data_IF_679006464442
#
_entry.id   IF_679006464442
#
_cell.length_a   1.000
_cell.length_b   1.000
_cell.length_c   1.000
_cell.angle_alpha   90.00
_cell.angle_beta   90.00
_cell.angle_gamma   90.00
#
_symmetry.space_group_name_H-M   'P 1'
#
loop_
_entity.id
_entity.type
_entity.pdbx_description
1 polymer ?
#
# COMPACT_ATOMS: atom_id res chain seq x y z
N UNK A 1 -6.88 24.10 -4.32
CA UNK A 1 -5.13 23.32 -4.32
C UNK A 1 -5.26 22.91 -3.04
N UNK A 2 -4.25 21.93 -2.20
CA UNK A 2 -3.78 21.66 -0.89
C UNK A 2 -2.68 22.64 -0.98
N UNK A 3 -2.75 23.37 0.01
CA UNK A 3 -0.81 23.31 0.10
C UNK A 3 0.23 22.51 0.08
N UNK A 4 -0.31 21.51 0.94
CA UNK A 4 0.45 20.02 1.14
C UNK A 4 1.32 19.72 -0.35
N UNK A 5 -0.05 19.64 -1.53
CA UNK A 5 0.66 19.55 -2.74
C UNK A 5 1.69 19.79 -3.18
N UNK A 6 1.73 21.32 -2.94
CA UNK A 6 3.20 22.01 -3.25
C UNK A 6 4.06 22.38 -2.23
N UNK A 7 4.05 22.04 -1.50
CA UNK A 7 5.16 21.71 -0.03
C UNK A 7 6.21 20.35 -0.83
N UNK A 8 5.07 19.15 -1.24
CA UNK A 8 5.81 17.98 -1.88
C UNK A 8 6.60 18.17 -3.18
N UNK A 9 5.65 18.63 -4.20
CA UNK A 9 6.29 18.97 -5.44
C UNK A 9 7.82 20.05 -5.02
N UNK A 10 7.75 20.96 -4.39
CA UNK A 10 8.70 21.81 -4.25
C UNK A 10 9.61 21.33 -3.50
N UNK A 11 9.08 20.34 -2.62
CA UNK A 11 10.42 19.82 -1.36
C UNK A 11 11.32 18.83 -2.63
N UNK A 12 13.16 18.72 -2.23
CA UNK A 12 13.85 18.67 -2.97
C UNK A 12 14.78 17.34 -2.24
N UNK A 13 13.95 17.05 -1.08
CA UNK A 13 14.91 15.68 -0.09
C UNK A 13 14.63 14.53 -0.58
N UNK A 14 15.20 13.93 -0.59
CA UNK A 14 15.53 12.28 -1.57
C UNK A 14 14.01 11.71 -0.80
N UNK A 15 13.88 11.66 -0.04
CA UNK A 15 12.83 10.49 0.32
C UNK A 15 11.77 11.94 1.49
N UNK A 16 10.50 11.75 1.29
CA UNK A 16 9.72 13.02 2.03
C UNK A 16 8.63 11.92 2.44
N UNK A 17 8.14 12.56 3.82
CA UNK A 17 6.93 11.54 4.29
C UNK A 17 5.79 12.15 4.01
N UNK A 18 4.78 12.18 3.67
CA UNK A 18 3.55 12.94 3.91
C UNK A 18 2.40 11.76 5.11
N UNK A 19 2.57 12.96 6.03
CA UNK A 19 1.88 12.66 7.44
C UNK A 19 0.44 12.37 7.68
N UNK A 20 -0.11 11.93 8.44
CA UNK A 20 -1.39 12.26 8.69
C UNK A 20 -2.36 11.22 9.22
N UNK A 21 -3.64 11.76 10.06
CA UNK A 21 -4.35 10.78 10.38
C UNK A 21 -4.93 9.96 9.11
N UNK A 22 -5.45 8.65 9.42
CA UNK A 22 -6.69 8.05 8.86
C UNK A 22 -7.75 9.08 8.33
N UNK A 23 -7.54 9.09 6.66
CA UNK A 23 -8.92 10.44 6.12
C UNK A 23 -9.18 11.11 6.09
N UNK A 24 -7.34 11.85 6.25
CA UNK A 24 -6.97 12.74 5.94
C UNK A 24 -7.07 13.48 5.03
N UNK A 25 -6.89 12.64 3.63
CA UNK A 25 -6.87 12.60 2.16
C UNK A 25 -5.29 12.59 1.46
N UNK A 26 -4.21 11.83 2.00
CA UNK A 26 -2.96 11.87 2.16
C UNK A 26 -2.74 11.06 0.84
N UNK A 27 -3.52 10.42 -0.06
CA UNK A 27 -3.60 9.59 -1.42
C UNK A 27 -4.20 10.33 -2.22
N UNK A 28 -5.29 11.32 -1.94
CA UNK A 28 -5.37 12.75 -3.09
C UNK A 28 -4.66 13.62 -3.04
N UNK A 29 -3.39 13.83 -1.89
CA UNK A 29 -2.44 14.58 -1.92
C UNK A 29 -1.14 14.12 -2.99
N UNK A 30 -1.12 12.89 -2.94
CA UNK A 30 -0.03 12.28 -3.51
C UNK A 30 -0.17 12.35 -5.46
N UNK A 31 -1.59 11.49 -5.40
CA UNK A 31 -2.40 11.75 -6.37
C UNK A 31 -1.98 12.99 -7.34
N UNK A 32 -2.91 13.99 -6.42
CA UNK A 32 -2.77 16.07 -7.05
C UNK A 32 -1.15 16.01 -7.74
N UNK A 33 -0.60 15.54 -6.74
CA UNK A 33 1.35 15.86 -6.86
C UNK A 33 2.19 15.51 -8.18
N UNK A 34 1.36 14.22 -9.11
CA UNK A 34 1.40 13.94 -10.52
C UNK A 34 1.50 14.81 -11.37
N UNK A 35 0.39 15.63 -11.67
CA UNK A 35 -0.09 16.54 -12.66
C UNK A 35 1.08 18.07 -12.23
N UNK A 36 1.09 18.14 -11.47
CA UNK A 36 2.18 19.48 -10.86
C UNK A 36 3.45 19.63 -11.05
N UNK A 37 4.38 18.04 -11.96
CA UNK A 37 6.03 18.05 -11.98
C UNK A 37 6.02 18.26 -12.99
N UNK A 38 6.98 19.34 -12.93
CA UNK A 38 7.59 19.92 -14.34
C UNK A 38 7.93 19.00 -15.57
N UNK A 39 7.80 18.68 -16.23
CA UNK A 39 7.89 18.12 -17.91
C UNK A 39 9.37 16.87 -17.98
N UNK A 40 10.40 18.10 -17.31
CA UNK A 40 11.86 17.25 -16.65
C UNK A 40 12.11 16.07 -15.67
N UNK A 41 11.08 16.00 -15.04
CA UNK A 41 10.76 15.09 -14.08
C UNK A 41 9.37 13.71 -14.39
N UNK A 42 9.83 12.46 -14.03
CA UNK A 42 8.92 11.74 -14.45
C UNK A 42 8.18 10.84 -13.24
N UNK A 43 7.02 11.06 -13.02
CA UNK A 43 6.89 10.45 -11.89
C UNK A 43 5.54 9.39 -12.47
N UNK A 44 5.81 7.96 -12.10
CA UNK A 44 4.90 6.78 -12.57
C UNK A 44 3.64 7.17 -11.75
N UNK A 45 2.35 6.36 -11.97
CA UNK A 45 1.26 6.67 -11.01
C UNK A 45 1.66 5.84 -9.27
N UNK A 46 0.91 6.59 -8.51
CA UNK A 46 1.29 6.34 -7.01
C UNK A 46 1.00 4.58 -6.63
N UNK A 47 1.80 4.30 -6.44
CA UNK A 47 2.14 2.48 -5.99
C UNK A 47 1.61 2.45 -4.39
N UNK A 48 0.63 1.63 -4.62
CA UNK A 48 0.31 1.50 -3.46
C UNK A 48 1.18 0.09 -2.24
N UNK A 49 1.59 -0.04 -1.25
CA UNK A 49 2.15 -1.05 -0.55
C UNK A 49 1.51 -1.40 0.30
N UNK A 50 1.95 -3.03 0.14
CA UNK A 50 1.15 -4.46 0.59
C UNK A 50 1.06 -4.80 2.21
N UNK A 51 1.03 -5.54 2.65
CA UNK A 51 0.76 -6.07 3.63
C UNK A 51 1.89 -7.53 3.25
N UNK A 52 3.00 -7.58 2.76
CA UNK A 52 3.91 -8.02 2.54
C UNK A 52 5.48 -8.19 3.22
N UNK A 53 6.29 -9.15 3.20
CA UNK A 53 7.09 -8.44 2.81
C UNK A 53 7.81 -8.78 1.96
N UNK A 54 8.97 -7.50 1.37
CA UNK A 54 9.55 -7.46 0.17
C UNK A 54 8.66 -6.34 -0.57
N UNK A 55 7.48 -5.89 0.33
CA UNK A 55 6.31 -5.03 -0.64
C UNK A 55 7.42 -3.49 -1.19
N UNK A 56 8.02 -2.96 -0.15
CA UNK A 56 9.06 -1.90 -1.10
C UNK A 56 9.43 -2.25 -2.02
N UNK A 57 10.21 -3.01 -2.39
CA UNK A 57 11.30 -3.22 -3.63
C UNK A 57 10.47 -3.94 -4.96
N UNK A 58 8.78 -4.62 -4.38
CA UNK A 58 8.27 -5.00 -5.45
C UNK A 58 7.29 -3.60 -5.83
N UNK A 59 6.69 -2.71 -5.15
CA UNK A 59 6.53 -1.25 -5.27
C UNK A 59 7.57 -0.30 -6.17
N UNK A 60 9.04 -0.18 -5.65
CA UNK A 60 10.16 0.03 -6.57
C UNK A 60 10.18 -0.39 -8.10
N UNK A 61 10.46 -1.66 -7.99
CA UNK A 61 10.68 -2.62 -9.14
C UNK A 61 9.34 -2.21 -10.38
N UNK A 62 8.23 -1.70 -9.51
CA UNK A 62 7.06 -1.47 -10.53
C UNK A 62 6.61 -0.08 -11.10
N UNK A 63 7.33 0.56 -10.12
CA UNK A 63 7.48 2.01 -10.19
C UNK A 63 8.67 2.39 -11.19
N UNK A 64 9.70 1.82 -11.30
CA UNK A 64 10.79 2.22 -12.76
C UNK A 64 10.24 0.95 -13.75
N UNK A 65 9.73 0.00 -13.85
CA UNK A 65 8.98 -0.29 -14.69
C UNK A 65 8.01 0.11 -16.01
N UNK A 66 7.19 0.91 -14.77
CA UNK A 66 6.05 1.89 -15.58
C UNK A 66 7.02 2.94 -16.11
N UNK A 67 7.96 3.78 -15.13
CA UNK A 67 8.48 5.00 -15.91
C UNK A 67 9.14 4.42 -17.06
N UNK A 68 10.03 3.27 -17.32
CA UNK A 68 10.61 2.67 -18.73
C UNK A 68 9.23 2.38 -19.81
N UNK A 69 8.43 2.22 -19.22
CA UNK A 69 7.09 1.59 -20.49
C UNK A 69 6.51 3.26 -21.08
N UNK A 70 6.39 3.89 -20.01
CA UNK A 70 5.90 4.98 -20.12
C UNK A 70 6.60 6.24 -21.22
N UNK A 71 8.56 6.08 -20.60
CA UNK A 71 9.42 7.14 -21.63
C UNK A 71 9.58 6.70 -22.69
N UNK A 72 9.31 5.42 -23.11
CA UNK A 72 9.49 4.57 -24.54
C UNK A 72 11.00 4.59 -24.82
N UNK A 73 11.94 4.54 -24.33
CA UNK A 73 13.56 4.70 -24.46
C UNK A 73 13.79 3.62 -26.13
N UNK A 74 14.60 4.00 -27.33
CA UNK A 74 14.62 3.49 -28.04
C UNK A 74 15.91 2.36 -27.85
N UNK A 75 15.59 1.81 -28.63
CA UNK A 75 16.28 0.11 -28.34
C UNK A 75 17.75 0.23 -28.03
N UNK A 76 19.00 1.28 -28.75
CA UNK A 76 19.88 1.85 -28.01
C UNK A 76 19.60 2.16 -26.98
N UNK A 77 19.24 2.66 -25.51
CA UNK A 77 18.91 3.36 -24.92
C UNK A 77 18.60 1.87 -23.87
N UNK A 78 17.78 0.79 -24.01
CA UNK A 78 17.36 -0.04 -23.55
C UNK A 78 18.61 -1.53 -23.27
N UNK A 79 19.48 -1.29 -24.50
CA UNK A 79 20.59 -1.94 -24.73
C UNK A 79 21.55 -1.58 -23.47
N UNK A 80 21.52 -0.47 -23.44
CA UNK A 80 22.86 0.19 -22.57
C UNK A 80 22.39 -0.09 -21.22
N UNK A 81 20.99 0.26 -20.75
CA UNK A 81 20.40 0.14 -19.22
C UNK A 81 20.64 -1.74 -19.20
N UNK A 82 20.45 -2.89 -19.93
CA UNK A 82 20.63 -3.71 -19.51
C UNK A 82 21.93 -4.25 -19.45
N UNK A 83 22.77 -3.68 -20.40
CA UNK A 83 24.44 -3.81 -19.95
C UNK A 83 24.75 -3.18 -18.73
N UNK A 84 24.80 -1.81 -18.28
CA UNK A 84 24.52 -0.89 -17.28
C UNK A 84 23.78 -2.24 -15.71
N UNK A 85 23.06 -2.58 -15.92
CA UNK A 85 22.21 -2.96 -15.23
C UNK A 85 23.34 -4.58 -14.79
N UNK A 86 23.70 -5.53 -16.09
CA UNK A 86 24.32 -6.60 -15.63
C UNK A 86 26.03 -6.37 -15.15
N UNK A 87 26.00 -5.40 -15.11
CA UNK A 87 27.30 -4.78 -14.55
C UNK A 87 26.96 -4.27 -12.88
N UNK A 88 26.10 -3.89 -12.80
CA UNK A 88 25.49 -3.51 -11.16
C UNK A 88 25.16 -4.42 -10.32
N UNK A 89 24.72 -5.53 -11.46
CA UNK A 89 24.20 -6.65 -10.84
C UNK A 89 25.02 -7.98 -10.63
N UNK A 90 26.40 -7.83 -11.50
CA UNK A 90 27.74 -8.49 -11.05
C UNK A 90 28.32 -8.61 -10.17
N UNK A 91 28.32 -7.12 -9.73
CA UNK A 91 28.99 -6.32 -8.26
C UNK A 91 28.15 -6.83 -7.37
N UNK A 92 27.39 -6.63 -7.55
CA UNK A 92 26.32 -6.92 -6.49
C UNK A 92 26.43 -8.93 -5.98
N UNK A 93 26.15 -9.27 -7.08
CA UNK A 93 27.02 -10.72 -7.23
C UNK A 93 27.73 -11.36 -6.62
N UNK A 94 28.71 -10.39 -6.84
CA UNK A 94 29.98 -11.06 -5.79
C UNK A 94 30.18 -10.40 -4.52
N UNK A 95 29.02 -9.59 -4.06
CA UNK A 95 28.78 -9.26 -2.60
C UNK A 95 27.45 -9.37 -1.69
N UNK A 96 26.25 -10.01 -2.89
CA UNK A 96 24.94 -10.67 -2.45
C UNK A 96 24.39 -11.86 -3.23
N UNK A 97 25.88 -12.58 -3.61
CA UNK A 97 25.16 -13.99 -4.15
C UNK A 97 24.80 -13.85 -5.80
N UNK A 98 25.06 -14.67 -6.74
CA UNK A 98 24.58 -15.07 -8.25
C UNK A 98 22.60 -15.20 -7.91
N UNK A 99 22.27 -15.44 -7.10
CA UNK A 99 20.48 -16.03 -7.27
C UNK A 99 19.71 -14.71 -7.24
N UNK A 100 20.30 -13.92 -6.66
CA UNK A 100 19.23 -12.55 -6.63
C UNK A 100 19.61 -11.68 -7.74
N UNK A 101 20.61 -11.66 -8.04
CA UNK A 101 21.31 -10.73 -9.35
C UNK A 101 20.59 -11.39 -10.57
N UNK A 102 20.75 -12.58 -10.99
CA UNK A 102 19.86 -13.26 -12.01
C UNK A 102 18.55 -13.09 -12.23
N UNK A 103 17.44 -12.97 -10.73
CA UNK A 103 16.35 -12.67 -10.84
C UNK A 103 15.96 -11.68 -10.93
N UNK A 104 16.89 -10.35 -10.73
CA UNK A 104 16.75 -9.06 -10.62
C UNK A 104 16.89 -8.73 -12.43
N UNK A 105 17.74 -9.22 -12.53
CA UNK A 105 17.87 -9.23 -14.50
C UNK A 105 16.50 -9.59 -15.33
N UNK A 106 16.13 -11.00 -14.23
CA UNK A 106 15.44 -11.66 -15.16
C UNK A 106 14.14 -11.14 -15.43
N UNK A 107 13.40 -10.33 -14.41
CA UNK A 107 12.06 -9.23 -13.94
C UNK A 107 11.91 -8.61 -14.58
N UNK A 108 13.37 -7.65 -14.54
CA UNK A 108 13.40 -6.48 -15.51
C UNK A 108 13.25 -6.52 -17.50
N UNK A 109 13.94 -8.08 -17.90
CA UNK A 109 13.71 -8.34 -18.49
C UNK A 109 12.55 -9.00 -19.06
N UNK A 110 11.67 -9.47 -18.22
CA UNK A 110 10.52 -10.62 -18.67
C UNK A 110 9.10 -9.19 -18.83
N UNK A 111 9.55 -7.86 -18.35
CA UNK A 111 8.74 -6.65 -18.43
C UNK A 111 8.97 -5.77 -19.49
N UNK A 112 10.33 -5.83 -20.24
CA UNK A 112 10.84 -5.54 -20.74
C UNK A 112 9.76 -5.63 -22.38
N UNK A 113 9.31 -7.62 -22.42
CA UNK A 113 9.36 -8.50 -23.14
C UNK A 113 7.65 -7.87 -23.34
N UNK A 114 7.02 -7.88 -22.50
CA UNK A 114 5.52 -7.94 -22.51
C UNK A 114 5.16 -6.16 -22.88
N UNK A 115 5.89 -5.37 -22.44
CA UNK A 115 5.72 -4.09 -22.83
C UNK A 115 6.11 -3.31 -24.15
N UNK A 116 7.35 -4.42 -25.08
CA UNK A 116 8.18 -3.97 -26.41
C UNK A 116 7.23 -4.83 -27.15
N UNK A 117 6.95 -5.89 -26.99
CA UNK A 117 5.73 -6.45 -28.31
C UNK A 117 7.05 -7.53 -28.65
N UNK A 118 5.95 -8.43 -29.35
CA UNK A 118 7.09 -10.00 -29.86
C UNK A 118 7.75 -9.25 -31.06
N UNK A 119 8.04 -8.05 -31.51
CA UNK A 119 9.07 -7.51 -32.88
C UNK A 119 10.38 -7.19 -32.07
N UNK A 120 10.52 -6.39 -30.99
CA UNK A 120 11.50 -6.44 -30.20
C UNK A 120 12.46 -6.84 -29.53
N UNK A 121 11.82 -8.12 -29.40
CA UNK A 121 12.27 -8.93 -28.25
C UNK A 121 12.74 -10.09 -28.64
N UNK A 122 12.98 -10.58 -30.24
CA UNK A 122 13.91 -11.61 -30.76
C UNK A 122 15.44 -11.47 -29.86
N UNK A 123 16.21 -10.48 -30.11
CA UNK A 123 17.25 -10.07 -29.19
C UNK A 123 17.41 -10.44 -27.62
N UNK A 124 16.22 -10.16 -27.35
CA UNK A 124 16.66 -10.22 -25.75
C UNK A 124 15.74 -11.59 -25.23
N UNK A 125 15.19 -12.34 -26.30
CA UNK A 125 14.55 -13.59 -25.49
C UNK A 125 15.67 -14.60 -26.09
N UNK A 126 17.02 -14.57 -27.19
CA UNK A 126 17.49 -15.35 -27.49
C UNK A 126 18.58 -15.02 -25.88
N UNK A 127 19.04 -13.96 -25.68
CA UNK A 127 20.13 -13.56 -24.68
C UNK A 127 18.99 -14.30 -22.91
N UNK A 128 18.14 -14.13 -22.88
CA UNK A 128 16.91 -14.74 -21.58
C UNK A 128 17.37 -16.25 -21.86
N UNK A 129 16.52 -17.42 -22.58
CA UNK A 129 17.39 -18.65 -22.94
C UNK A 129 18.75 -18.87 -22.35
N UNK A 130 19.73 -18.19 -22.38
CA UNK A 130 20.57 -18.63 -21.53
C UNK A 130 20.50 -18.20 -20.19
N UNK A 131 19.59 -17.47 -19.59
CA UNK A 131 19.64 -17.52 -18.33
C UNK A 131 18.45 -18.05 -17.23
N UNK A 132 17.29 -18.41 -17.52
CA UNK A 132 16.23 -19.30 -17.35
C UNK A 132 15.96 -20.19 -17.16
N UNK A 133 17.30 -21.08 -16.49
CA UNK A 133 17.42 -22.27 -16.31
C UNK A 133 17.55 -22.44 -14.69
N UNK A 134 17.17 -21.85 -13.93
CA UNK A 134 16.72 -22.19 -12.63
C UNK A 134 15.35 -20.92 -12.15
N UNK A 135 14.31 -21.43 -11.48
CA UNK A 135 13.43 -20.01 -10.88
C UNK A 135 12.61 -20.79 -9.96
N UNK A 136 12.20 -20.67 -8.32
CA UNK A 136 11.76 -21.12 -7.57
C UNK A 136 11.56 -19.69 -6.82
N UNK A 137 10.57 -20.24 -5.51
CA UNK A 137 10.43 -19.06 -4.20
C UNK A 137 11.58 -18.68 -3.53
N UNK A 138 12.58 -19.26 -3.57
CA UNK A 138 13.99 -18.46 -3.18
C UNK A 138 14.39 -17.19 -3.40
N UNK A 139 13.80 -16.61 -4.52
CA UNK A 139 13.85 -14.96 -4.39
C UNK A 139 13.41 -14.17 -3.39
N UNK A 140 12.31 -14.45 -2.92
CA UNK A 140 11.61 -14.08 -1.71
C UNK A 140 12.38 -14.33 -0.05
N UNK A 141 13.07 -15.36 -0.38
CA UNK A 141 13.68 -16.00 0.83
C UNK A 141 15.25 -15.70 1.07
N UNK A 142 15.65 -15.47 -0.06
CA UNK A 142 17.33 -14.86 -0.42
C UNK A 142 17.33 -13.38 -0.12
N UNK A 143 15.94 -12.87 -0.90
CA UNK A 143 15.81 -11.57 -0.06
C UNK A 143 15.78 -11.43 1.34
N UNK A 144 14.95 -12.12 1.76
CA UNK A 144 14.97 -11.81 3.52
C UNK A 144 16.29 -12.46 3.99
N UNK A 145 17.24 -13.07 3.58
CA UNK A 145 18.28 -13.58 3.97
C UNK A 145 19.85 -12.99 4.00
N UNK A 146 19.82 -11.75 3.30
CA UNK A 146 21.00 -11.05 3.16
C UNK A 146 20.96 -9.53 3.39
N UNK A 147 21.94 -8.91 4.27
CA UNK A 147 22.23 -7.69 4.53
C UNK A 147 21.71 -6.64 4.21
N UNK A 148 20.33 -5.78 4.71
CA UNK A 148 20.11 -5.08 3.77
C UNK A 148 20.50 -3.48 3.12
N UNK A 149 21.95 -3.29 3.97
CA UNK A 149 22.57 -2.50 2.89
C UNK A 149 23.02 -2.45 1.44
N UNK A 150 23.01 -4.03 1.05
CA UNK A 150 23.49 -4.45 -0.59
C UNK A 150 22.55 -4.37 -1.12
N UNK A 151 21.23 -4.95 -0.65
CA UNK A 151 19.90 -4.58 -1.62
C UNK A 151 19.77 -3.04 -1.82
N UNK A 152 19.54 -2.23 -1.00
CA UNK A 152 19.93 -0.71 -1.03
C UNK A 152 20.08 -0.26 -2.21
N UNK A 153 21.71 -0.33 -1.82
CA UNK A 153 22.66 -0.06 -2.83
C UNK A 153 22.48 -0.80 -4.45
N UNK A 154 22.17 -1.56 -4.73
CA UNK A 154 21.49 -2.41 -5.96
C UNK A 154 20.47 -1.15 -6.21
N UNK A 155 19.48 -1.54 -6.00
CA UNK A 155 17.69 -0.57 -5.79
C UNK A 155 18.16 0.86 -6.31
N UNK A 156 19.52 1.93 -5.19
CA UNK A 156 19.02 2.82 -5.71
C UNK A 156 20.06 3.43 -7.00
N UNK A 157 21.22 2.18 -7.03
CA UNK A 157 21.84 1.90 -8.27
C UNK A 157 21.28 2.27 -9.81
N UNK A 158 20.11 1.19 -9.62
CA UNK A 158 19.21 0.84 -10.49
C UNK A 158 18.23 2.12 -10.84
N UNK A 159 18.01 2.48 -9.69
CA UNK A 159 17.06 3.90 -10.00
C UNK A 159 17.74 5.12 -11.05
N UNK A 160 18.75 5.08 -10.27
CA UNK A 160 19.40 5.89 -11.04
C UNK A 160 20.04 5.64 -12.39
N UNK A 161 20.00 4.66 -12.74
CA UNK A 161 20.69 4.14 -13.78
C UNK A 161 19.09 4.31 -14.67
N UNK A 162 18.19 3.84 -14.40
CA UNK A 162 16.66 4.36 -14.97
C UNK A 162 16.69 5.88 -15.53
N UNK A 163 16.49 6.62 -14.53
CA UNK A 163 16.92 8.07 -14.57
C UNK A 163 17.65 8.41 -15.21
N UNK A 164 19.09 8.23 -15.82
CA UNK A 164 19.51 8.04 -16.89
C UNK A 164 19.41 8.13 -18.19
N UNK A 165 18.94 6.80 -18.24
CA UNK A 165 18.68 6.33 -19.61
C UNK A 165 16.84 6.91 -19.97
N UNK A 166 16.41 7.25 -19.56
CA UNK A 166 15.08 8.05 -19.25
C UNK A 166 15.56 9.67 -19.65
N UNK A 167 16.76 10.12 -19.15
CA UNK A 167 17.29 11.39 -19.23
C UNK A 167 16.30 12.28 -18.77
N UNK A 168 15.50 11.85 -17.10
CA UNK A 168 14.98 12.85 -16.71
C UNK A 168 15.06 12.59 -15.32
N UNK A 169 14.90 13.44 -14.05
CA UNK A 169 14.65 12.65 -12.73
C UNK A 169 13.37 12.32 -12.22
N UNK A 170 13.27 11.37 -11.45
CA UNK A 170 12.38 9.99 -11.50
C UNK A 170 11.71 10.62 -9.81
N UNK A 171 9.96 10.59 -9.63
CA UNK A 171 9.72 10.57 -8.33
C UNK A 171 8.83 9.65 -7.98
N UNK A 172 9.03 9.00 -7.44
CA UNK A 172 8.41 7.58 -6.63
C UNK A 172 7.39 7.85 -5.83
N UNK A 173 6.26 7.83 -5.89
CA UNK A 173 5.12 7.77 -5.21
C UNK A 173 4.41 6.44 -4.26
N UNK A 174 4.96 6.73 -3.18
CA UNK A 174 4.16 5.38 -1.99
C UNK A 174 3.43 5.24 -1.35
N UNK A 175 2.03 5.41 -1.32
CA UNK A 175 0.81 5.18 -0.58
C UNK A 175 0.96 4.27 0.47
N UNK A 176 0.16 4.34 1.49
CA UNK A 176 0.01 3.51 2.65
C UNK A 176 1.68 2.34 2.90
N UNK A 177 2.43 3.43 3.30
CA UNK A 177 3.79 3.37 3.44
C UNK A 177 3.41 2.46 5.04
N UNK A 178 2.26 2.71 5.96
CA UNK A 178 2.29 2.11 7.13
C UNK A 178 2.46 0.63 6.78
N UNK A 179 1.47 -0.24 5.91
CA UNK A 179 1.36 -1.29 5.51
C UNK A 179 2.70 -2.24 5.17
N UNK A 180 4.19 -1.43 5.38
CA UNK A 180 5.53 -2.34 4.79
C UNK A 180 5.61 -2.68 6.17
N UNK A 181 6.83 -4.37 6.01
CA UNK A 181 6.75 -5.23 7.17
C UNK A 181 7.91 -4.22 7.30
N UNK A 182 8.17 -4.82 9.09
CA UNK A 182 9.80 -3.85 9.76
C UNK A 182 10.73 -3.93 8.94
N UNK A 183 11.37 -5.37 8.05
CA UNK A 183 12.21 -4.95 7.10
C UNK A 183 12.18 -4.15 6.35
N UNK A 184 10.92 -3.95 5.90
CA UNK A 184 11.21 -2.86 4.26
C UNK A 184 10.91 -1.98 4.95
N UNK A 185 10.77 -1.26 6.43
CA UNK A 185 10.35 -0.16 7.09
C UNK A 185 12.26 0.15 7.27
N UNK A 186 13.09 -1.07 7.32
CA UNK A 186 14.56 -0.63 8.11
C UNK A 186 15.40 -0.51 6.65
N UNK A 187 14.67 -1.08 5.22
CA UNK A 187 15.23 -0.99 4.09
C UNK A 187 14.95 0.77 3.23
N UNK A 188 13.89 1.34 3.70
CA UNK A 188 13.69 2.44 3.89
C UNK A 188 14.55 3.21 4.16
N UNK A 189 14.60 3.39 6.02
CA UNK A 189 15.36 4.28 6.58
C UNK A 189 16.44 3.79 5.88
N UNK A 190 17.68 2.90 5.28
CA UNK A 190 18.37 2.82 4.48
C UNK A 190 18.40 3.36 3.74
N UNK A 191 17.38 3.41 2.38
CA UNK A 191 17.72 4.37 1.99
C UNK A 191 17.55 5.75 1.47
N UNK A 192 16.93 6.14 3.11
CA UNK A 192 17.22 7.56 3.23
C UNK A 192 18.23 8.21 3.33
N UNK A 193 19.02 7.57 4.10
CA UNK A 193 20.31 7.35 4.72
C UNK A 193 21.34 7.43 3.53
N UNK A 194 21.19 6.38 2.33
CA UNK A 194 21.64 6.50 0.90
C UNK A 194 21.27 6.40 -0.41
N UNK A 195 20.40 7.89 -0.27
CA UNK A 195 19.89 8.00 -1.69
C UNK A 195 20.22 7.93 -2.92
N UNK A 196 19.60 7.55 -4.01
CA UNK A 196 19.58 7.59 -5.38
C UNK A 196 19.64 9.36 -5.65
N UNK A 197 20.69 9.78 -5.99
CA UNK A 197 21.07 11.17 -7.35
C UNK A 197 19.79 11.45 -7.69
N UNK A 198 19.31 10.76 -8.42
CA UNK A 198 17.93 11.14 -9.51
C UNK A 198 17.02 10.69 -9.26
N UNK A 199 16.45 10.33 -8.33
CA UNK A 199 15.26 9.70 -7.69
C UNK A 199 15.01 10.03 -6.60
N UNK A 200 14.02 10.24 -6.32
CA UNK A 200 13.40 10.87 -4.85
C UNK A 200 11.74 10.05 -5.21
N UNK A 201 11.91 9.28 -3.32
CA UNK A 201 10.96 8.94 -3.02
C UNK A 201 9.56 9.71 -1.80
N UNK A 202 8.53 9.54 -2.26
CA UNK A 202 7.73 10.34 -1.92
C UNK A 202 6.59 9.38 -1.06
N UNK A 203 6.88 9.20 0.16
CA UNK A 203 6.45 8.15 0.80
C UNK A 203 4.75 8.49 1.95
N UNK A 204 3.06 8.35 1.37
CA UNK A 204 2.07 8.51 2.80
C UNK A 204 2.31 7.56 3.51
N UNK A 205 2.39 7.92 5.09
CA UNK A 205 1.84 6.77 6.14
C UNK A 205 1.11 7.33 6.94
N UNK A 206 -0.10 6.18 7.22
CA UNK A 206 -0.74 7.14 8.56
C UNK A 206 -0.40 6.84 10.13
N UNK A 207 -0.56 8.18 10.42
CA UNK A 207 -0.14 8.65 12.29
C UNK A 207 -1.18 7.56 13.21
N UNK A 208 -2.44 7.13 12.81
CA UNK A 208 -3.63 6.38 13.56
C UNK A 208 -3.05 4.99 13.76
N UNK A 209 -1.90 4.25 13.00
CA UNK A 209 -2.03 3.11 12.96
C UNK A 209 -0.77 3.02 13.96
N UNK A 210 -0.77 2.10 14.96
CA UNK A 210 0.05 2.11 16.36
C UNK A 210 1.33 1.31 15.86
N UNK A 211 0.67 0.16 15.41
CA UNK A 211 1.76 -0.93 14.67
C UNK A 211 3.03 -0.19 13.72
N UNK A 212 2.37 0.94 13.45
CA UNK A 212 3.65 1.60 12.37
C UNK A 212 4.34 2.60 12.72
N UNK A 213 4.40 3.05 13.98
CA UNK A 213 4.90 3.80 14.76
C UNK A 213 6.58 4.08 14.53
N UNK A 214 6.67 2.59 15.04
CA UNK A 214 8.31 2.46 15.10
C UNK A 214 9.30 2.97 13.57
N UNK A 215 8.42 2.05 12.53
CA UNK A 215 9.45 2.73 10.96
C UNK A 215 8.93 4.30 11.10
N UNK A 216 8.11 4.88 11.36
CA UNK A 216 7.78 6.49 11.32
C UNK A 216 8.83 7.04 12.18
N UNK A 217 9.32 6.72 13.44
CA UNK A 217 10.19 6.94 14.21
C UNK A 217 11.24 6.42 13.79
N UNK A 218 11.64 5.79 13.43
CA UNK A 218 12.92 5.51 12.27
C UNK A 218 13.45 6.59 11.12
N UNK A 219 12.46 6.99 10.70
CA UNK A 219 12.67 8.06 9.11
C UNK A 219 12.39 9.65 10.44
N UNK A 220 11.97 9.38 11.05
CA UNK A 220 12.01 10.75 11.83
C UNK A 220 13.67 11.22 12.58
N UNK A 221 14.28 10.09 12.90
CA UNK A 221 15.25 10.01 13.55
C UNK A 221 16.38 10.55 12.22
N UNK A 222 16.20 9.81 11.45
CA UNK A 222 17.12 10.35 10.16
C UNK A 222 16.60 12.42 9.96
N UNK A 223 16.01 12.63 10.37
CA UNK A 223 15.40 14.19 9.76
C UNK A 223 15.12 13.59 8.57
N UNK A 224 14.21 12.67 7.79
CA UNK A 224 13.48 13.06 6.87
C UNK A 224 12.21 13.57 6.99
N UNK A 225 12.34 14.95 5.64
CA UNK A 225 10.92 15.83 6.19
C UNK A 225 9.62 15.20 5.87
N UNK A 226 8.84 15.48 6.72
CA UNK A 226 7.81 15.11 6.84
C UNK A 226 6.67 16.42 6.41
N UNK A 227 5.83 16.19 5.82
CA UNK A 227 4.39 17.22 5.15
C UNK A 227 3.34 16.54 5.90
N UNK A 228 2.68 17.07 7.08
CA UNK A 228 1.73 16.70 7.46
C UNK A 228 0.46 17.15 6.77
N UNK A 229 -0.10 16.32 6.49
CA UNK A 229 -1.98 16.48 5.77
C UNK A 229 -3.16 16.32 7.37
N UNK A 230 -3.43 17.54 7.50
CA UNK A 230 -4.45 18.01 8.06
C UNK A 230 -5.47 17.23 7.84
N UNK A 231 -6.84 17.65 8.47
CA UNK A 231 -8.43 17.81 8.21
C UNK A 231 -8.25 19.19 6.99
N UNK A 232 -9.10 19.14 6.16
CA UNK A 232 -9.93 19.55 5.64
C UNK A 232 -10.01 21.45 6.48
N UNK A 233 -9.69 22.68 6.20
CA UNK A 233 -10.16 23.87 6.80
C UNK A 233 -11.34 23.99 6.81
N UNK A 234 -11.86 25.26 7.80
CA UNK A 234 -12.93 25.25 7.74
C UNK A 234 -12.97 25.86 6.17
N UNK A 235 -12.43 27.08 5.63
CA UNK A 235 -12.42 27.90 4.63
C UNK A 235 -12.26 26.91 3.12
N UNK A 236 -11.72 25.80 3.14
CA UNK A 236 -11.55 24.97 1.92
C UNK A 236 -13.16 23.88 2.30
N UNK A 237 -13.86 23.70 3.27
CA UNK A 237 -15.19 22.90 3.23
C UNK A 237 -16.02 24.25 2.90
N UNK A 238 -16.01 25.68 3.17
CA UNK A 238 -17.06 26.34 2.66
C UNK A 238 -17.37 26.26 1.26
N UNK A 239 -15.56 26.48 0.77
CA UNK A 239 -15.63 26.34 -0.98
C UNK A 239 -15.95 25.13 -1.39
N UNK A 240 -15.96 24.20 -0.84
CA UNK A 240 -16.80 22.59 -1.37
C UNK A 240 -17.85 22.94 -1.38
N UNK A 241 -18.43 23.45 -0.33
CA UNK A 241 -20.19 23.45 0.11
C UNK A 241 -20.66 24.46 -0.62
N UNK A 242 -20.00 25.19 -0.91
CA UNK A 242 -20.42 26.55 -2.32
C UNK A 242 -20.46 25.82 -3.05
N UNK A 243 -19.64 25.01 -3.96
CA UNK A 243 -19.85 24.21 -4.93
C UNK A 243 -21.51 23.14 -4.89
N UNK A 244 -21.74 23.47 -3.83
CA UNK A 244 -23.01 22.05 -3.78
C UNK A 244 -23.94 22.37 -3.23
N UNK A 245 -24.06 24.19 -3.11
CA UNK A 245 -25.10 24.65 -2.51
C UNK A 245 -25.47 24.57 -1.20
N UNK A 246 -24.72 24.13 -0.48
CA UNK A 246 -24.86 24.01 0.98
C UNK A 246 -24.00 24.89 1.87
N UNK A 247 -23.32 26.13 1.51
CA UNK A 247 -22.66 26.59 2.39
C UNK A 247 -22.90 27.23 3.86
N UNK A 248 -24.19 27.73 3.52
CA UNK A 248 -24.38 27.86 4.82
C UNK A 248 -24.50 26.80 5.88
N UNK A 249 -24.21 25.75 5.66
CA UNK A 249 -23.75 24.26 6.84
C UNK A 249 -22.73 24.31 7.35
N UNK A 250 -21.98 24.81 6.80
CA UNK A 250 -20.18 24.85 6.52
C UNK A 250 -19.81 24.61 7.82
N UNK A 251 -20.10 25.52 9.04
CA UNK A 251 -20.20 25.04 10.38
C UNK A 251 -20.32 23.89 10.96
N UNK A 252 -21.59 23.51 10.80
CA UNK A 252 -22.28 22.24 11.27
C UNK A 252 -21.60 21.23 10.93
N UNK A 253 -20.59 20.77 9.60
CA UNK A 253 -20.04 19.94 8.85
C UNK A 253 -19.07 20.12 9.38
N UNK A 254 -18.26 21.21 9.46
CA UNK A 254 -16.83 21.14 9.90
C UNK A 254 -16.49 20.59 11.47
N UNK A 255 -17.77 20.95 12.35
CA UNK A 255 -17.94 20.47 13.40
C UNK A 255 -17.80 18.88 13.71
N UNK A 256 -19.18 18.84 12.98
CA UNK A 256 -19.02 17.04 12.63
C UNK A 256 -17.66 16.15 12.39
N UNK A 257 -17.20 16.92 11.60
CA UNK A 257 -16.42 16.15 10.77
C UNK A 257 -14.74 16.42 11.14
N UNK A 258 -15.12 17.86 11.67
CA UNK A 258 -13.51 17.97 12.08
C UNK A 258 -12.53 18.13 10.84
N UNK A 259 -13.37 18.04 9.98
CA UNK A 259 -12.80 18.13 8.31
C UNK A 259 -12.18 16.95 7.18
N UNK A 260 -12.24 15.93 8.07
CA UNK A 260 -11.91 14.76 7.32
C UNK A 260 -12.34 14.48 5.95
N UNK A 261 -11.95 14.81 5.17
CA UNK A 261 -12.52 14.64 3.66
C UNK A 261 -13.31 13.32 3.56
N UNK A 262 -13.50 12.25 3.66
CA UNK A 262 -14.47 11.20 3.53
C UNK A 262 -15.76 11.39 4.45
N UNK A 263 -15.73 12.09 5.94
CA UNK A 263 -16.80 11.96 6.42
C UNK A 263 -17.09 13.46 6.45
N UNK A 264 -16.80 14.58 5.23
CA UNK A 264 -17.49 15.77 5.03
C UNK A 264 -18.39 14.71 3.69
N UNK A 265 -17.27 14.44 2.78
CA UNK A 265 -18.06 13.85 1.81
C UNK A 265 -19.27 12.63 2.20
N UNK A 266 -19.20 11.82 3.03
CA UNK A 266 -20.63 11.03 3.12
C UNK A 266 -21.72 12.01 3.87
N UNK A 267 -21.51 12.75 4.94
CA UNK A 267 -21.89 13.87 5.67
C UNK A 267 -23.23 14.38 4.52
N UNK A 268 -22.14 14.85 3.68
CA UNK A 268 -22.39 15.85 2.44
C UNK A 268 -23.87 14.87 1.56
N UNK A 269 -23.46 13.70 1.19
CA UNK A 269 -24.23 12.90 0.70
C UNK A 269 -25.34 12.63 0.79
N UNK A 270 -25.51 11.71 2.63
CA UNK A 270 -26.38 12.26 3.78
C UNK A 270 -27.63 12.98 3.49
N UNK A 271 -27.21 14.34 3.77
CA UNK A 271 -27.78 15.73 3.34
C UNK A 271 -28.38 15.68 2.30
N UNK A 272 -28.31 15.74 1.20
CA UNK A 272 -28.83 15.63 0.04
C UNK A 272 -29.49 13.83 -0.50
N UNK A 273 -29.49 12.96 0.55
CA UNK A 273 -30.51 12.43 0.44
C UNK A 273 -31.98 12.41 1.34
N UNK A 274 -31.77 13.73 1.85
CA UNK A 274 -32.85 14.46 2.76
C UNK A 274 -32.94 13.94 4.01
N UNK A 275 -31.64 13.17 4.13
CA UNK A 275 -31.32 12.39 5.44
C UNK A 275 -31.36 14.44 6.65
N UNK A 276 -31.50 13.87 7.97
CA UNK A 276 -31.26 15.36 8.69
C UNK A 276 -30.37 15.36 9.13
N UNK A 277 -29.41 16.32 9.77
CA UNK A 277 -28.15 16.52 10.05
C UNK A 277 -27.84 15.87 11.60
N UNK A 278 -28.86 15.98 12.80
CA UNK A 278 -29.31 15.20 13.87
C UNK A 278 -29.09 13.68 13.89
N UNK A 279 -29.43 13.56 13.26
CA UNK A 279 -29.55 11.71 12.49
C UNK A 279 -28.32 11.18 11.98
N UNK A 280 -27.32 11.87 11.63
CA UNK A 280 -26.34 11.43 11.30
C UNK A 280 -24.75 10.79 12.29
N UNK A 281 -24.88 9.91 12.14
CA UNK A 281 -23.77 8.61 12.20
C UNK A 281 -22.46 9.20 11.63
N UNK A 282 -21.52 9.56 12.02
CA UNK A 282 -20.15 9.02 11.86
C UNK A 282 -20.13 7.32 11.41
N UNK A 283 -19.24 7.01 9.88
CA UNK A 283 -18.73 5.36 9.97
C UNK A 283 -18.20 5.14 11.39
N UNK A 284 -18.30 4.21 11.77
CA UNK A 284 -17.62 3.62 13.14
C UNK A 284 -16.44 3.44 12.64
N UNK A 285 -15.93 2.93 11.66
CA UNK A 285 -13.98 2.85 11.27
C UNK A 285 -13.65 4.55 12.14
N UNK A 286 -14.17 5.41 12.02
CA UNK A 286 -13.61 7.25 12.40
C UNK A 286 -13.92 6.93 13.90
N UNK A 287 -14.70 6.28 14.84
CA UNK A 287 -15.59 6.42 16.09
C UNK A 287 -14.50 5.81 17.39
N UNK A 288 -13.75 5.05 16.66
CA UNK A 288 -12.66 4.22 17.67
C UNK A 288 -11.62 4.97 17.68
N UNK A 289 -10.55 5.66 16.54
CA UNK A 289 -9.38 6.39 16.63
C UNK A 289 -9.60 7.68 16.98
N UNK A 290 -10.85 8.17 17.33
CA UNK A 290 -11.00 9.67 17.93
C UNK A 290 -10.36 9.85 19.30
N UNK A 291 -9.05 10.04 20.15
CA UNK A 291 -8.85 10.26 20.96
C UNK A 291 -9.98 11.86 21.29
N UNK A 292 -10.93 12.14 21.97
CA UNK A 292 -11.35 13.44 22.65
C UNK A 292 -9.93 14.15 23.14
N UNK A 293 -9.18 15.07 22.34
CA UNK A 293 -8.47 15.79 22.97
C UNK A 293 -9.15 16.85 23.92
N UNK A 294 -9.73 16.80 24.86
CA UNK A 294 -10.32 17.37 25.87
C UNK A 294 -10.27 17.20 27.12
N UNK A 295 -9.58 17.41 27.92
CA UNK A 295 -9.28 16.48 29.57
C UNK A 295 -10.22 17.30 30.28
N UNK A 296 -11.68 17.97 29.82
CA UNK A 296 -12.87 18.69 30.58
C UNK A 296 -14.21 18.25 29.86
N UNK A 297 -14.44 17.51 29.05
CA UNK A 297 -15.49 17.02 28.79
C UNK A 297 -16.51 15.70 29.84
N UNK A 298 -17.08 15.56 30.82
CA UNK A 298 -17.77 14.67 31.76
C UNK A 298 -18.40 14.24 30.11
N UNK A 299 -18.61 12.90 30.11
CA UNK A 299 -19.55 11.98 29.77
C UNK A 299 -21.00 11.95 30.50
N UNK A 300 -21.72 12.71 29.70
CA UNK A 300 -23.28 12.83 29.84
C UNK A 300 -23.46 12.08 28.72
N UNK A 301 -23.67 10.39 29.12
CA UNK A 301 -24.74 9.77 27.93
C UNK A 301 -25.93 10.39 28.00
N UNK A 302 -26.96 10.22 26.51
CA UNK A 302 -27.76 10.46 26.59
C UNK A 302 -28.86 9.48 27.17
N UNK A 303 -29.05 9.71 28.24
CA UNK A 303 -30.01 8.75 29.01
C UNK A 303 -31.48 9.22 27.94
N UNK A 304 -31.56 7.59 27.72
CA UNK A 304 -33.11 7.37 27.08
C UNK A 304 -34.21 7.50 27.88
N UNK A 305 -35.25 8.09 28.60
CA UNK A 305 -36.33 8.54 29.08
C UNK A 305 -36.80 6.90 29.43
N UNK A 306 -36.87 6.51 30.69
CA UNK A 306 -38.08 5.12 31.13
C UNK A 306 -38.38 5.74 32.42
N UNK A 307 -39.35 6.51 32.87
CA UNK A 307 -40.12 6.26 33.86
C UNK A 307 -40.74 5.00 33.64
N UNK A 308 -40.23 4.05 34.83
CA UNK A 308 -41.85 3.26 34.75
C UNK A 308 -41.24 2.57 36.42
N UNK A 309 -41.93 2.89 37.57
CA UNK A 309 -41.84 3.15 38.87
C UNK A 309 -41.84 1.41 39.36
N UNK A 310 -41.48 0.77 40.20
CA UNK A 310 -41.39 -0.33 41.64
C UNK A 310 -40.89 -1.06 41.47
N UNK A 311 -40.22 -1.91 42.48
CA UNK A 311 -40.18 -2.97 43.53
C UNK A 311 -39.24 -3.81 43.26
N UNK A 312 -38.39 -3.42 45.00
CA UNK A 312 -37.33 -4.41 45.69
C UNK A 312 -37.35 -6.19 44.66
N UNK A 313 -36.19 -6.67 44.54
CA UNK A 313 -35.92 -8.01 45.89
C UNK A 313 -34.69 -8.25 44.83
N UNK A 314 -33.21 -8.87 45.59
CA UNK A 314 -32.38 -9.63 45.39
C UNK A 314 -31.54 -10.07 44.38
N UNK A 315 -30.53 -10.02 44.19
CA UNK A 315 -29.26 -11.12 43.47
C UNK A 315 -29.15 -12.25 44.32
N UNK A 316 -28.68 -13.13 43.70
CA UNK A 316 -27.87 -14.06 42.77
C UNK A 316 -27.31 -14.65 42.10
N UNK A 317 -26.02 -14.40 41.18
CA UNK A 317 -25.29 -14.45 40.15
C UNK A 317 -26.37 -16.58 39.49
N UNK A 318 -25.14 -16.03 38.37
CA UNK A 318 -24.95 -17.42 37.31
C UNK A 318 -24.41 -16.74 35.97
N UNK A 319 -23.82 -17.15 35.47
CA UNK A 319 -23.08 -17.96 34.29
C UNK A 319 -23.17 -16.76 33.01
N UNK A 320 -22.03 -16.77 32.25
CA UNK A 320 -21.50 -16.97 30.98
C UNK A 320 -21.99 -18.03 30.25
N UNK A 321 -22.66 -17.45 29.22
CA UNK A 321 -22.94 -18.38 27.57
C UNK A 321 -22.52 -17.34 26.54
N UNK A 322 -21.74 -17.54 25.94
CA UNK A 322 -21.84 -16.76 24.44
C UNK A 322 -23.27 -17.81 23.51
N UNK A 323 -24.07 -17.04 22.67
CA UNK A 323 -24.70 -17.44 21.54
C UNK A 323 -24.46 -16.37 20.97
N UNK A 324 -24.02 -16.55 19.68
CA UNK A 324 -24.24 -16.26 18.02
C UNK A 324 -25.44 -16.27 17.56
N UNK A 325 -26.06 -14.92 17.41
CA UNK A 325 -26.83 -14.87 16.42
C UNK A 325 -26.74 -13.87 15.09
N UNK A 326 -26.20 -13.83 14.09
CA UNK A 326 -26.80 -13.54 12.76
C UNK A 326 -27.61 -13.64 12.30
N UNK A 327 -29.19 -12.51 12.46
CA UNK A 327 -30.01 -12.86 11.03
C UNK A 327 -30.18 -11.78 10.09
N UNK A 328 -29.78 -12.01 8.48
CA UNK A 328 -29.80 -10.92 7.61
C UNK A 328 -31.41 -10.70 6.82
N UNK A 329 -31.50 -9.42 6.95
CA UNK A 329 -32.65 -9.01 5.92
C UNK A 329 -31.82 -7.95 5.19
N UNK A 330 -31.51 -8.54 3.77
CA UNK A 330 -31.65 -7.85 2.56
C UNK A 330 -32.07 -7.16 2.02
N UNK A 331 -30.99 -6.39 1.29
CA UNK A 331 -31.84 -5.55 -0.31
C UNK A 331 -30.71 -4.77 -0.54
N UNK A 332 -29.87 -4.65 -1.72
CA UNK A 332 -29.55 -4.22 -3.23
C UNK A 332 -28.51 -5.15 -3.95
N UNK A 333 -28.78 -5.58 -4.86
CA UNK A 333 -28.20 -6.60 -5.85
C UNK A 333 -27.03 -5.30 -6.60
N UNK A 334 -26.15 -5.77 -6.99
CA UNK A 334 -25.28 -5.71 -8.03
C UNK A 334 -24.56 -7.10 -8.07
N UNK A 335 -24.66 -7.16 -9.64
CA UNK A 335 -24.38 -8.39 -10.47
C UNK A 335 -22.58 -8.27 -10.58
N UNK A 336 -22.28 -9.81 -10.45
CA UNK A 336 -20.89 -9.92 -11.13
C UNK A 336 -21.36 -11.49 -11.53
N UNK A 337 -20.76 -11.61 -13.17
CA UNK A 337 -21.07 -12.84 -13.49
C UNK A 337 -19.63 -13.26 -13.30
N UNK A 338 -19.81 -14.69 -13.11
CA UNK A 338 -18.87 -15.90 -13.10
C UNK A 338 -18.55 -16.86 -13.11
N UNK A 339 -18.41 -17.69 -14.19
CA UNK A 339 -19.34 -19.07 -15.15
C UNK A 339 -18.79 -19.80 -13.94
N UNK A 340 -19.72 -20.96 -14.13
CA UNK A 340 -20.19 -22.56 -13.85
C UNK A 340 -18.74 -23.52 -14.53
N UNK A 341 -18.23 -24.00 -13.64
CA UNK A 341 -17.78 -25.75 -14.13
C UNK A 341 -18.15 -26.44 -12.96
N UNK A 342 -18.66 -27.36 -13.40
CA UNK A 342 -19.45 -28.55 -12.66
C UNK A 342 -19.00 -29.22 -11.92
N UNK A 343 -19.72 -29.18 -10.55
CA UNK A 343 -19.56 -30.72 -9.55
C UNK A 343 -19.98 -31.79 -10.16
N UNK A 344 -19.58 -32.87 -9.56
CA UNK A 344 -19.60 -34.14 -9.55
C UNK A 344 -19.88 -35.00 -7.88
N UNK A 345 -20.40 -36.05 -7.78
CA UNK A 345 -20.56 -35.97 -6.29
C UNK A 345 -19.85 -37.06 -5.37
N UNK A 346 -19.43 -36.85 -4.18
CA UNK A 346 -18.69 -37.99 -3.42
C UNK A 346 -19.57 -39.06 -3.30
N UNK A 347 -18.71 -40.25 -3.09
CA UNK A 347 -19.29 -41.44 -2.89
C UNK A 347 -19.37 -42.07 -1.02
N UNK A 348 -20.04 -42.86 -1.01
CA UNK A 348 -20.47 -42.83 0.95
C UNK A 348 -19.34 -44.14 1.38
N UNK A 349 -19.46 -44.08 2.86
CA UNK A 349 -18.52 -44.88 3.01
C UNK A 349 -18.89 -46.28 2.93
N UNK A 350 -18.09 -47.48 3.11
CA UNK A 350 -18.38 -48.57 3.48
C UNK A 350 -17.08 -49.50 4.52
N UNK A 351 -17.38 -50.30 5.08
CA UNK A 351 -16.78 -50.57 5.89
C UNK A 351 -15.62 -51.60 6.08
N UNK A 352 -14.86 -51.65 7.32
CA UNK A 352 -14.05 -52.84 7.80
C UNK A 352 -13.30 -54.08 7.16
N UNK A 353 -12.31 -54.14 7.19
CA UNK A 353 -11.67 -55.42 7.28
C UNK A 353 -10.11 -55.31 7.34
N UNK A 354 -9.50 -55.13 8.46
CA UNK A 354 -8.33 -56.57 9.05
C UNK A 354 -7.42 -56.98 8.64
N UNK A 355 -6.11 -56.33 9.46
CA UNK A 355 -4.84 -57.24 9.11
C UNK A 355 -4.68 -58.51 8.53
N UNK A 356 -2.97 -57.73 7.51
CA UNK A 356 -1.85 -59.20 8.38
C UNK A 356 -0.68 -58.44 7.64
N UNK A 357 0.62 -59.25 8.28
CA UNK A 357 1.74 -58.99 8.12
C UNK A 357 2.34 -59.09 6.88
N UNK A 358 3.56 -58.72 6.48
CA UNK A 358 4.89 -59.72 5.85
C UNK A 358 6.11 -59.18 4.88
N UNK A 359 6.86 -59.26 5.10
CA UNK A 359 8.23 -59.42 4.60
C UNK A 359 8.74 -58.58 3.38
N UNK A 360 9.42 -57.80 3.24
CA UNK A 360 10.81 -58.22 3.01
C UNK A 360 10.93 -58.93 1.77
N UNK A 361 11.95 -58.24 0.66
CA UNK A 361 13.00 -58.66 0.08
C UNK A 361 12.87 -57.81 -1.07
N UNK A 362 14.19 -56.82 -1.55
CA UNK A 362 15.70 -57.36 -1.81
C UNK A 362 15.79 -57.39 -3.50
N UNK A 363 16.53 -56.85 -4.10
CA UNK A 363 16.97 -56.72 -5.64
C UNK A 363 16.52 -55.75 -6.36
N UNK A 364 16.95 -55.62 -7.56
CA UNK A 364 18.41 -55.59 -8.20
C UNK A 364 18.89 -54.28 -9.30
N UNK A 365 19.84 -53.99 -9.33
CA UNK A 365 20.91 -53.61 -10.56
C UNK A 365 19.75 -53.55 -11.97
N UNK A 366 20.01 -52.15 -12.22
CA UNK A 366 20.28 -51.63 -13.93
C UNK A 366 21.42 -50.31 -13.37
#
# INVERSE_FOLDING_TARGET
MRPEVWQVVTSTAPVVLVTGDTGTGKSSVLQSTLAEYASTVVAPPVSVCLFDSGALQVALFEALATVLATAGPGESKWRDLAKRFRHATREAALEVGKALADAVVEEVVEFAKTKLGENAGKGLLKFWKSLKKDTSPDLRRTLRAQSDTNVVRLLMQMSDEVASVVGRDLVITLDEGNRLSDDDQRILASIAAAPARRVRIVIAWSTAEIDSLPGLVRLRKLSVPEIEVAGLSREDIERWLTSVGMAQMTDDIHSLTAGYPLLVEGLVAYLRSGGPLDRYSAPTLFTTCWPTRSRDCRQTPIMLHADCLLSRTRCPRARFRAISALTLSRGVQCAMLLNAKKFSPCPTPTARGSTKHGALTYGALS
#
